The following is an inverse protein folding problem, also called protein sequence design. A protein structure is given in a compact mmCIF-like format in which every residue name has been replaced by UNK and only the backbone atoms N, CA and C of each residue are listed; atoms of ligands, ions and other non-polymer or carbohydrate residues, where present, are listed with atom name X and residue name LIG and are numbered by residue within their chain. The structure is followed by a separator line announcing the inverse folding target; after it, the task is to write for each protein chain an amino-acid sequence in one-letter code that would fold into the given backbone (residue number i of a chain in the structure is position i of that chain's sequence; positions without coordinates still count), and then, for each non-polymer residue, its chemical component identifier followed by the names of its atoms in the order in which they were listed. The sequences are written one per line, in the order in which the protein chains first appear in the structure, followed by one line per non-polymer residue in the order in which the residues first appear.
data_IF_664786310175
#
_entry.id   IF_664786310175
#
_cell.length_a   1.000
_cell.length_b   1.000
_cell.length_c   1.000
_cell.angle_alpha   90.00
_cell.angle_beta   90.00
_cell.angle_gamma   90.00
#
_symmetry.space_group_name_H-M   'P 1'
#
loop_
_entity.id
_entity.type
_entity.pdbx_description
1 polymer ?
#
# COMPACT_ATOMS: atom_id res chain seq x y z
N UNK A 1 13.81 -6.36 6.92
CA UNK A 1 12.43 -5.30 5.86
C UNK A 1 13.30 -4.77 5.00
N UNK A 2 12.75 -4.79 3.60
CA UNK A 2 13.61 -3.75 2.42
C UNK A 2 12.94 -2.64 3.02
N UNK A 3 13.53 -1.87 2.10
CA UNK A 3 12.80 -0.42 2.24
C UNK A 3 11.57 -0.22 1.42
N UNK A 4 10.31 0.08 2.22
CA UNK A 4 9.03 0.52 1.33
C UNK A 4 9.19 1.85 0.60
N UNK A 5 9.37 1.26 -0.83
CA UNK A 5 9.26 2.50 -2.02
C UNK A 5 8.10 2.77 -2.85
N UNK A 6 7.44 3.60 -2.45
CA UNK A 6 6.05 4.32 -2.96
C UNK A 6 6.58 5.36 -3.77
N UNK A 7 6.46 5.04 -5.11
CA UNK A 7 6.24 6.62 -6.28
C UNK A 7 5.11 7.06 -5.83
N UNK A 8 5.26 8.98 -6.17
CA UNK A 8 4.26 9.55 -6.26
C UNK A 8 2.86 9.48 -6.59
N UNK A 9 2.66 8.70 -7.26
CA UNK A 9 1.70 7.96 -8.00
C UNK A 9 1.02 7.07 -7.35
N UNK A 10 1.55 6.05 -6.95
CA UNK A 10 1.29 5.02 -5.71
C UNK A 10 0.73 5.76 -4.48
N UNK A 11 1.74 6.65 -4.12
CA UNK A 11 1.20 7.37 -2.74
C UNK A 11 0.00 8.37 -3.13
N UNK A 12 -0.46 8.88 -3.74
CA UNK A 12 -1.44 9.82 -4.26
C UNK A 12 -3.13 8.57 -4.49
N UNK A 13 -2.51 7.30 -5.12
CA UNK A 13 -3.90 6.70 -4.94
C UNK A 13 -3.89 6.22 -3.73
N UNK A 14 -3.18 5.33 -3.11
CA UNK A 14 -3.13 4.86 -1.95
C UNK A 14 -3.98 5.86 -0.84
N UNK A 15 -3.50 7.51 -0.85
CA UNK A 15 -4.29 8.19 -0.09
C UNK A 15 -5.84 8.32 -0.61
N UNK A 16 -5.94 8.45 -1.67
CA UNK A 16 -7.66 8.02 -2.17
C UNK A 16 -7.95 7.07 -1.52
N UNK A 17 -7.76 5.81 -1.52
CA UNK A 17 -7.95 4.87 -1.06
C UNK A 17 -8.56 4.67 0.08
N UNK A 18 -7.37 4.96 1.34
CA UNK A 18 -8.13 5.49 2.73
C UNK A 18 -8.69 6.73 3.42
N UNK A 19 -8.83 8.19 2.18
CA UNK A 19 -9.74 8.40 2.27
C UNK A 19 -11.17 8.17 1.69
N UNK A 20 -11.16 6.89 1.24
CA UNK A 20 -12.75 6.42 1.01
C UNK A 20 -12.87 6.94 -1.21
N UNK A 21 -12.30 7.42 -1.79
CA UNK A 21 -12.39 8.43 -3.01
C UNK A 21 -11.72 7.04 -3.74
N UNK A 22 -11.43 5.92 -3.31
CA UNK A 22 -10.92 5.17 -4.35
C UNK A 22 -11.89 4.49 -4.82
N UNK A 23 -12.42 3.82 -6.39
CA UNK A 23 -12.74 2.93 -6.23
C UNK A 23 -12.25 2.22 -8.03
N UNK A 24 -12.23 1.07 -7.71
CA UNK A 24 -11.38 0.06 -9.31
C UNK A 24 -12.76 0.59 -10.28
N UNK A 25 -13.49 0.64 -10.19
CA UNK A 25 -14.75 0.71 -11.01
C UNK A 25 -14.56 1.94 -12.22
N UNK A 26 -14.20 3.01 -11.57
CA UNK A 26 -13.93 4.42 -11.50
C UNK A 26 -12.64 5.21 -11.89
N UNK A 27 -11.84 4.17 -11.11
CA UNK A 27 -9.94 4.97 -11.67
C UNK A 27 -9.82 4.61 -12.67
N UNK A 28 -8.85 5.42 -13.14
CA UNK A 28 -8.05 5.58 -14.53
C UNK A 28 -7.26 4.03 -14.59
N UNK A 29 -6.89 3.44 -15.86
CA UNK A 29 -5.89 2.06 -16.03
C UNK A 29 -4.81 2.56 -15.40
N UNK A 30 -3.96 3.73 -15.37
CA UNK A 30 -3.16 4.24 -14.43
C UNK A 30 -3.29 4.24 -13.22
N UNK A 31 -4.49 4.59 -12.58
CA UNK A 31 -4.18 4.41 -10.98
C UNK A 31 -4.64 2.85 -10.56
N UNK A 32 -5.58 2.18 -11.52
CA UNK A 32 -5.70 1.00 -11.42
C UNK A 32 -4.73 -0.09 -11.27
N UNK A 33 -3.58 0.00 -12.31
CA UNK A 33 -2.32 -0.21 -12.69
C UNK A 33 -1.31 0.22 -10.97
N UNK A 34 -1.26 1.06 -10.63
CA UNK A 34 -0.51 1.64 -9.53
C UNK A 34 -1.36 0.73 -8.41
N UNK A 35 -2.26 0.62 -8.34
CA UNK A 35 -2.81 0.22 -6.99
C UNK A 35 -2.55 -1.39 -6.86
N UNK A 36 -2.77 -2.26 -7.85
CA UNK A 36 -2.36 -3.42 -8.61
C UNK A 36 -0.90 -3.25 -7.45
N UNK A 37 0.20 -2.87 -8.42
CA UNK A 37 1.92 -2.49 -7.97
C UNK A 37 1.82 -2.53 -6.41
N UNK A 38 0.63 -1.52 -6.09
CA UNK A 38 1.04 -1.58 -4.19
C UNK A 38 0.32 -2.93 -3.39
N UNK A 39 -0.09 -3.56 -4.05
CA UNK A 39 -1.34 -4.51 -3.68
C UNK A 39 -0.16 -6.28 -3.78
N UNK A 40 0.54 -5.90 -4.73
CA UNK A 40 1.66 -7.09 -4.87
C UNK A 40 2.66 -6.53 -4.08
N UNK A 41 2.97 -5.95 -4.04
CA UNK A 41 3.89 -4.97 -3.12
C UNK A 41 3.85 -5.69 -1.19
N UNK A 42 2.71 -5.04 -1.15
CA UNK A 42 2.14 -5.62 0.81
C UNK A 42 1.99 -7.15 0.59
N UNK A 43 1.59 -7.70 -0.17
CA UNK A 43 1.34 -9.40 0.11
C UNK A 43 2.74 -9.70 -0.15
N UNK A 44 3.96 -9.50 -1.05
CA UNK A 44 5.04 -9.91 -0.69
C UNK A 44 5.65 -9.26 0.70
N UNK A 45 5.68 -8.42 1.14
CA UNK A 45 5.98 -7.74 2.61
C UNK A 45 5.42 -8.79 3.93
N UNK A 46 4.15 -8.66 3.40
CA UNK A 46 3.43 -9.81 4.77
C UNK A 46 3.75 -10.80 4.30
N UNK A 47 3.89 -11.62 3.42
CA UNK A 47 4.83 -13.04 2.62
C UNK A 47 6.40 -12.76 3.37
N UNK A 48 7.42 -11.95 3.89
CA UNK A 48 8.32 -11.79 3.92
C UNK A 48 8.45 -11.42 5.67
N UNK A 49 7.56 -10.76 6.27
CA UNK A 49 7.55 -10.72 7.52
C UNK A 49 6.62 -12.10 8.49
N UNK A 50 6.34 -12.38 7.66
CA UNK A 50 5.00 -13.58 8.46
C UNK A 50 4.09 -12.71 9.21
N UNK A 51 3.73 -11.51 8.25
CA UNK A 51 2.92 -10.82 9.12
C UNK A 51 1.06 -10.63 9.21
N UNK A 52 0.82 -12.11 8.31
CA UNK A 52 -0.80 -12.22 8.50
C UNK A 52 -1.40 -11.75 9.14
N UNK A 53 -1.31 -11.66 10.42
CA UNK A 53 -2.19 -11.72 11.56
C UNK A 53 -2.09 -10.26 12.15
N UNK A 54 -0.78 -9.50 11.38
CA UNK A 54 -0.71 -8.22 12.11
C UNK A 54 -1.46 -6.81 10.92
N UNK A 55 -1.22 -7.54 9.15
CA UNK A 55 -1.77 -6.85 8.35
C UNK A 55 -3.35 -6.85 8.30
N UNK A 56 -3.80 -7.84 8.99
CA UNK A 56 -5.18 -7.58 9.33
C UNK A 56 -6.45 -7.79 8.03
N UNK A 57 -7.25 -7.31 8.31
CA UNK A 57 -8.39 -7.07 6.63
C UNK A 57 -8.02 -6.29 5.84
N UNK A 58 -7.43 -4.71 6.14
CA UNK A 58 -6.70 -3.94 4.95
C UNK A 58 -5.14 -4.00 4.88
N UNK A 59 -4.88 -4.97 4.05
CA UNK A 59 -3.55 -5.45 3.39
C UNK A 59 -3.09 -3.65 3.02
N UNK A 60 -3.47 -2.90 2.47
CA UNK A 60 -2.84 -1.47 1.85
C UNK A 60 -2.99 -0.78 2.69
N UNK A 61 -3.63 -0.61 3.55
CA UNK A 61 -3.58 0.25 5.16
C UNK A 61 -2.60 0.08 5.71
N UNK A 62 -1.94 -1.70 6.41
CA UNK A 62 -1.44 -2.07 7.04
C UNK A 62 0.08 -1.69 6.37
N UNK A 63 0.12 -1.81 4.49
CA UNK A 63 1.10 -1.50 4.28
C UNK A 63 2.14 -0.34 4.33
N UNK A 64 0.75 1.16 4.03
CA UNK A 64 1.59 2.26 4.09
C UNK A 64 1.76 2.65 5.40
N UNK A 65 0.45 2.00 6.36
CA UNK A 65 1.46 2.64 7.93
C UNK A 65 2.43 1.84 8.19
N UNK A 66 3.47 0.82 7.27
CA UNK A 66 4.89 0.21 7.21
C UNK A 66 5.73 1.53 6.89
N UNK A 67 5.16 2.00 5.86
CA UNK A 67 5.93 2.52 4.62
C UNK A 67 6.17 4.30 5.66
N UNK A 68 4.91 4.46 6.20
CA UNK A 68 5.21 6.13 7.56
C UNK A 68 5.87 5.53 8.62
N UNK A 69 6.03 4.19 9.27
CA UNK A 69 7.36 3.75 10.12
C UNK A 69 8.22 4.22 9.70
N UNK A 70 8.72 3.33 8.90
CA UNK A 70 10.26 3.51 8.68
C UNK A 70 10.65 4.97 8.33
N UNK A 71 10.33 5.95 8.39
CA UNK A 71 10.53 7.39 7.68
C UNK A 71 10.55 8.25 9.10
N UNK A 72 9.86 7.05 10.30
CA UNK A 72 9.84 7.87 11.56
C UNK A 72 10.67 7.26 12.72
N UNK A 73 11.84 6.64 12.23
CA UNK A 73 12.98 5.68 12.71
C UNK A 73 14.21 6.98 12.47
N UNK A 74 13.72 7.95 12.01
CA UNK A 74 15.20 8.47 11.28
C UNK A 74 15.43 10.12 12.33
#
# INVERSE_FOLDING_TARGET
MNKIELNEKQKAVVKKYLDGDYSPFFASEEEQKAMNEVIDAASKLEDELDAYDESGEDLVKWYFEKYQEQDKEI
#
